data_IF_176467733529
#
_entry.id   IF_176467733529
#
_cell.length_a   1.000
_cell.length_b   1.000
_cell.length_c   1.000
_cell.angle_alpha   90.00
_cell.angle_beta   90.00
_cell.angle_gamma   90.00
#
_symmetry.space_group_name_H-M   'P 1'
#
loop_
_entity.id
_entity.type
_entity.pdbx_description
1 polymer ?
#
# COMPACT_ATOMS: atom_id res chain seq x y z
N UNK A 1 15.32 -8.32 -2.59
CA UNK A 1 15.14 -8.74 -1.89
C UNK A 1 13.70 -7.95 -1.14
N UNK A 2 12.05 -8.71 -1.04
CA UNK A 2 11.16 -7.94 -0.43
C UNK A 2 10.23 -8.35 0.56
N UNK A 3 9.67 -8.45 1.68
CA UNK A 3 8.86 -8.69 2.42
C UNK A 3 7.62 -8.93 1.28
N UNK A 4 6.72 -9.77 1.63
CA UNK A 4 5.31 -10.03 0.80
C UNK A 4 4.35 -8.79 1.65
N UNK A 5 4.46 -8.94 2.63
CA UNK A 5 3.61 -7.91 3.71
C UNK A 5 4.13 -7.29 5.26
N UNK A 6 3.90 -6.68 5.43
CA UNK A 6 3.86 -6.20 7.21
C UNK A 6 3.80 -7.77 8.37
N UNK A 7 4.01 -7.40 9.25
CA UNK A 7 4.58 -8.48 10.03
C UNK A 7 3.12 -8.90 10.33
N UNK A 8 2.56 -10.40 11.15
CA UNK A 8 1.12 -10.52 11.55
C UNK A 8 0.93 -10.24 12.45
N UNK A 9 -0.10 -9.54 13.38
CA UNK A 9 -0.33 -9.56 14.88
C UNK A 9 -0.35 -11.15 15.85
N UNK A 10 -0.43 -11.85 15.00
CA UNK A 10 -1.00 -13.10 15.55
C UNK A 10 0.23 -14.06 15.85
N UNK A 11 1.76 -13.34 15.74
CA UNK A 11 2.53 -14.21 15.88
C UNK A 11 3.17 -13.77 17.69
N UNK A 12 2.24 -12.94 18.37
CA UNK A 12 2.78 -12.52 19.68
C UNK A 12 4.17 -11.73 19.92
N UNK A 13 4.55 -10.76 18.85
CA UNK A 13 6.17 -10.13 18.72
C UNK A 13 4.99 -8.80 18.73
N UNK A 14 5.01 -8.40 19.73
CA UNK A 14 5.00 -6.74 19.75
C UNK A 14 6.03 -5.68 19.21
N UNK A 15 5.49 -4.30 18.66
CA UNK A 15 6.09 -3.31 17.86
C UNK A 15 7.06 -3.89 16.63
N UNK A 16 6.79 -5.19 16.33
CA UNK A 16 7.10 -6.15 15.00
C UNK A 16 7.26 -4.78 13.99
N UNK A 17 5.92 -4.24 14.17
CA UNK A 17 6.18 -2.92 12.38
C UNK A 17 5.85 -1.41 12.89
N UNK A 18 6.77 -1.23 14.01
CA UNK A 18 6.75 -0.08 14.30
C UNK A 18 8.00 0.70 13.78
N UNK A 19 7.87 1.71 13.40
CA UNK A 19 6.77 2.71 13.92
C UNK A 19 5.20 2.86 13.42
N UNK A 20 5.05 1.77 12.36
CA UNK A 20 3.87 1.83 11.79
C UNK A 20 2.54 1.61 12.05
N UNK A 21 1.40 1.90 12.29
CA UNK A 21 0.22 1.32 12.49
C UNK A 21 0.13 0.22 11.69
N UNK A 22 -0.69 -0.69 12.32
CA UNK A 22 -1.83 -1.70 11.71
C UNK A 22 -0.84 -3.29 11.16
N UNK A 23 -0.91 -3.98 10.97
CA UNK A 23 -0.98 -5.46 10.73
C UNK A 23 -0.99 -5.92 9.17
N UNK A 24 -0.19 -7.28 9.10
CA UNK A 24 -0.81 -8.01 8.02
C UNK A 24 -2.52 -8.37 8.08
N UNK A 25 -3.22 -8.08 6.68
CA UNK A 25 -4.46 -8.09 6.84
C UNK A 25 -4.74 -6.61 7.04
N UNK A 26 -4.60 -5.93 7.15
CA UNK A 26 -4.97 -4.19 7.24
C UNK A 26 -4.18 -3.35 5.98
N UNK A 27 -4.77 -2.27 5.70
CA UNK A 27 -4.22 -1.78 4.56
C UNK A 27 -3.23 -0.24 5.19
N UNK A 28 -3.55 -0.25 6.65
CA UNK A 28 -2.28 1.00 7.37
C UNK A 28 -0.82 0.14 6.52
N UNK A 29 -0.07 0.86 7.30
CA UNK A 29 1.49 1.00 6.77
C UNK A 29 2.42 0.41 7.28
N UNK A 30 1.44 -0.55 8.81
CA UNK A 30 2.19 -1.54 9.12
C UNK A 30 1.95 -2.91 8.49
N UNK A 31 0.94 -3.09 7.55
CA UNK A 31 0.54 -4.14 6.64
C UNK A 31 0.99 -3.85 5.42
N UNK A 32 1.05 -2.90 5.00
CA UNK A 32 1.12 -2.67 3.66
C UNK A 32 2.93 -1.82 3.21
N UNK A 33 3.73 -1.42 4.49
CA UNK A 33 4.93 -1.18 3.88
C UNK A 33 6.30 -1.71 4.39
N UNK A 34 6.83 -2.34 3.14
CA UNK A 34 7.63 -3.33 3.33
C UNK A 34 8.99 -2.85 3.52
N UNK A 35 9.90 -3.58 3.93
CA UNK A 35 11.22 -3.44 3.36
C UNK A 35 11.87 -4.07 2.77
N UNK A 36 11.97 -3.34 1.33
CA UNK A 36 12.82 -3.38 -0.08
C UNK A 36 14.01 -3.06 -0.30
N UNK A 37 14.97 -3.82 -1.16
CA UNK A 37 16.21 -3.91 -1.27
C UNK A 37 16.54 -4.30 -2.73
N UNK A 38 17.26 -4.13 -3.55
CA UNK A 38 17.88 -4.11 -4.85
C UNK A 38 19.24 -4.05 -5.00
N UNK A 39 19.88 -5.02 -5.47
CA UNK A 39 21.14 -4.70 -5.77
C UNK A 39 21.52 -5.51 -7.19
N UNK A 40 22.51 -4.64 -7.73
CA UNK A 40 22.98 -4.88 -8.92
C UNK A 40 24.10 -4.00 -9.52
N UNK A 41 25.18 -4.48 -8.80
CA UNK A 41 26.76 -3.75 -9.09
C UNK A 41 26.79 -3.03 -10.36
N UNK A 42 26.46 -3.71 -11.67
CA UNK A 42 27.13 -3.37 -12.51
C UNK A 42 26.33 -1.96 -12.81
N UNK A 43 24.81 -1.99 -12.40
CA UNK A 43 23.87 -1.22 -12.98
C UNK A 43 23.15 0.09 -11.59
N UNK A 44 23.87 -0.49 -10.67
CA UNK A 44 22.91 0.33 -9.16
C UNK A 44 24.22 1.09 -8.51
N UNK A 45 24.53 2.10 -7.82
CA UNK A 45 25.62 2.10 -7.44
C UNK A 45 25.13 1.27 -5.73
N UNK A 46 25.77 1.59 -4.78
CA UNK A 46 25.89 1.18 -3.23
C UNK A 46 25.05 2.46 -2.66
N UNK A 47 24.68 1.64 -1.79
CA UNK A 47 24.16 2.68 -0.59
C UNK A 47 23.22 3.83 -1.08
N UNK A 48 22.46 3.64 -2.21
CA UNK A 48 21.24 4.95 -2.30
C UNK A 48 20.16 4.30 -1.67
N UNK A 49 19.37 5.48 -1.70
CA UNK A 49 17.90 5.52 -0.76
C UNK A 49 17.10 5.56 -2.24
N UNK A 50 15.98 5.18 -2.36
CA UNK A 50 14.79 5.50 -3.00
C UNK A 50 13.42 5.76 -2.36
N UNK A 51 13.29 6.77 -2.02
CA UNK A 51 11.95 7.72 -1.35
C UNK A 51 10.52 7.43 -2.03
N UNK A 52 10.21 6.92 -3.32
CA UNK A 52 9.04 6.80 -3.75
C UNK A 52 8.50 5.72 -3.28
N UNK A 53 7.25 6.05 -3.71
CA UNK A 53 6.24 4.95 -3.73
C UNK A 53 6.39 3.58 -4.44
N UNK A 54 6.53 2.52 -4.27
CA UNK A 54 6.75 1.08 -5.16
C UNK A 54 5.66 -0.19 -4.78
N UNK A 55 5.41 -0.65 -5.42
CA UNK A 55 4.52 -1.85 -5.48
C UNK A 55 5.46 -3.18 -5.74
N UNK A 56 4.76 -4.21 -5.20
CA UNK A 56 5.14 -5.49 -6.40
C UNK A 56 4.79 -5.69 -7.53
N UNK A 57 3.86 -5.04 -8.11
CA UNK A 57 3.39 -4.77 -9.48
C UNK A 57 4.96 -4.26 -10.09
N UNK A 58 5.30 -3.38 -9.95
CA UNK A 58 6.21 -2.76 -9.87
C UNK A 58 7.59 -3.89 -10.43
N UNK A 59 7.87 -5.25 -10.27
CA UNK A 59 8.67 -6.24 -9.88
C UNK A 59 8.43 -6.58 -11.48
N UNK A 60 7.86 -7.00 -12.01
CA UNK A 60 7.59 -7.85 -13.44
C UNK A 60 7.74 -6.73 -14.31
N UNK A 61 7.51 -5.50 -14.61
CA UNK A 61 8.35 -4.79 -15.77
C UNK A 61 9.69 -4.25 -15.78
N UNK A 62 10.14 -4.39 -14.47
CA UNK A 62 11.15 -4.30 -13.71
C UNK A 62 12.57 -5.25 -14.41
N UNK A 63 12.07 -6.51 -14.04
CA UNK A 63 12.91 -7.32 -14.25
C UNK A 63 12.91 -8.20 -15.74
N UNK A 64 11.87 -7.84 -16.37
CA UNK A 64 11.61 -7.94 -17.74
C UNK A 64 12.74 -6.87 -18.32
N UNK A 65 12.68 -5.61 -18.36
CA UNK A 65 13.38 -4.87 -18.99
C UNK A 65 15.12 -5.36 -18.59
N UNK A 66 14.98 -5.43 -17.03
CA UNK A 66 16.65 -5.93 -16.83
C UNK A 66 16.91 -6.92 -17.57
N UNK A 67 16.39 -7.85 -18.19
CA UNK A 67 16.99 -9.12 -18.75
C UNK A 67 16.60 -8.42 -20.28
N UNK A 68 16.64 -7.28 -20.57
CA UNK A 68 16.64 -6.88 -22.16
C UNK A 68 15.06 -7.39 -22.88
N UNK A 69 13.74 -8.16 -22.38
CA UNK A 69 12.60 -8.44 -22.84
C UNK A 69 12.17 -7.28 -22.95
N UNK A 70 10.82 -7.49 -23.26
CA UNK A 70 9.88 -6.54 -23.28
C UNK A 70 8.16 -6.47 -22.91
N UNK A 71 7.78 -5.72 -22.42
CA UNK A 71 6.01 -6.09 -21.99
C UNK A 71 5.40 -6.21 -22.81
N UNK A 72 4.29 -6.98 -22.66
CA UNK A 72 3.03 -7.30 -23.56
C UNK A 72 2.54 -5.82 -24.02
N UNK A 73 1.93 -5.68 -25.01
CA UNK A 73 1.25 -4.19 -25.57
C UNK A 73 -0.20 -4.49 -25.83
N UNK A 74 -0.75 -5.74 -26.04
CA UNK A 74 -2.00 -6.16 -25.79
C UNK A 74 -3.11 -6.19 -24.64
N UNK A 75 -2.43 -5.65 -23.17
CA UNK A 75 -3.10 -5.45 -22.25
C UNK A 75 -2.00 -4.13 -21.27
N UNK A 76 -3.29 -3.71 -20.30
CA UNK A 76 -2.76 -2.70 -19.93
C UNK A 76 -1.77 -3.51 -18.41
N UNK A 77 -0.79 -2.75 -18.36
CA UNK A 77 0.29 -3.35 -17.16
C UNK A 77 0.25 -2.00 -16.17
N UNK A 78 -0.22 -2.28 -15.11
CA UNK A 78 -0.05 -1.39 -13.74
C UNK A 78 0.73 -1.29 -13.30
N UNK A 79 1.66 -2.13 -13.75
CA UNK A 79 3.66 -2.06 -12.66
C UNK A 79 4.20 -0.88 -14.00
N UNK A 80 5.36 -0.35 -13.25
CA UNK A 80 6.10 0.60 -14.10
C UNK A 80 7.52 -0.06 -13.94
N UNK A 81 8.43 0.17 -14.85
CA UNK A 81 9.50 -0.24 -14.83
C UNK A 81 10.95 0.96 -13.93
N UNK A 82 10.87 0.18 -12.76
CA UNK A 82 11.97 1.04 -11.72
C UNK A 82 13.22 0.85 -12.04
N UNK A 83 14.16 0.76 -13.27
CA UNK A 83 15.31 0.94 -13.35
C UNK A 83 15.67 2.04 -13.52
N UNK A 84 15.74 2.65 -14.19
CA UNK A 84 15.50 4.30 -14.93
C UNK A 84 15.83 5.23 -13.30
N UNK A 85 14.69 5.01 -12.88
CA UNK A 85 14.39 5.71 -11.41
C UNK A 85 15.65 5.15 -10.08
N UNK A 86 15.71 3.60 -10.35
CA UNK A 86 17.14 3.16 -9.27
C UNK A 86 18.10 3.73 -10.12
N UNK A 87 18.73 3.56 -10.95
CA UNK A 87 19.95 3.83 -11.24
C UNK A 87 20.24 5.47 -11.56
N UNK A 88 19.43 6.37 -11.16
CA UNK A 88 19.15 7.66 -11.56
C UNK A 88 19.03 8.61 -10.09
N UNK A 89 19.30 7.69 -8.62
CA UNK A 89 18.97 8.37 -7.82
C UNK A 89 18.99 9.85 -7.18
N UNK A 90 20.16 10.20 -7.96
CA UNK A 90 20.88 11.23 -7.97
C UNK A 90 20.29 12.57 -8.50
N UNK A 91 19.23 12.22 -9.79
CA UNK A 91 18.76 13.07 -10.40
C UNK A 91 17.82 14.09 -9.82
N UNK A 92 17.57 14.98 -10.33
CA UNK A 92 16.62 16.08 -9.72
C UNK A 92 15.60 15.87 -10.14
N UNK A 93 15.04 15.30 -10.76
CA UNK A 93 13.77 14.64 -11.22
C UNK A 93 13.32 13.70 -10.72
N UNK A 94 12.27 12.70 -10.31
CA UNK A 94 11.63 11.25 -10.22
C UNK A 94 10.82 11.74 -12.05
N UNK A 95 10.55 10.13 -12.27
CA UNK A 95 9.64 10.22 -13.31
C UNK A 95 8.28 10.12 -13.13
N UNK A 96 7.59 11.02 -13.94
CA UNK A 96 6.45 11.37 -13.59
C UNK A 96 5.32 9.86 -13.44
N UNK A 97 5.81 8.69 -14.18
CA UNK A 97 4.81 7.39 -13.83
C UNK A 97 5.09 7.07 -12.41
N UNK A 98 6.12 8.01 -12.15
CA UNK A 98 5.82 7.42 -10.53
C UNK A 98 5.54 8.63 -9.33
N UNK A 99 5.48 9.47 -9.96
CA UNK A 99 5.06 10.68 -8.51
C UNK A 99 3.46 10.54 -9.13
N UNK A 100 3.04 10.50 -10.33
CA UNK A 100 1.19 10.57 -10.66
C UNK A 100 0.40 9.43 -10.89
N UNK A 101 1.12 8.46 -10.40
CA UNK A 101 0.20 7.29 -10.14
C UNK A 101 -0.12 7.33 -9.30
N UNK A 102 -1.48 6.88 -8.66
CA UNK A 102 -2.51 6.07 -7.80
C UNK A 102 -2.02 4.55 -7.67
N UNK A 103 -2.09 4.38 -6.53
CA UNK A 103 -1.01 2.83 -5.48
C UNK A 103 -2.95 2.74 -5.08
N UNK A 104 -3.44 1.02 -5.27
CA UNK A 104 -4.48 0.48 -5.05
C UNK A 104 -4.77 -0.89 -4.51
N UNK A 105 -5.13 -1.27 -3.33
CA UNK A 105 -5.29 -2.22 -2.66
C UNK A 105 -7.37 -2.41 -2.13
N UNK A 106 -7.56 -3.71 -2.37
CA UNK A 106 -8.71 -4.14 -2.55
C UNK A 106 -8.30 -6.04 -1.70
N UNK A 107 -9.02 -5.71 -0.52
CA UNK A 107 -9.74 -7.40 0.08
C UNK A 107 -10.88 -7.22 0.65
N UNK A 108 -11.81 -7.75 -0.58
CA UNK A 108 -13.30 -7.83 -0.09
C UNK A 108 -14.17 -6.30 -0.16
N UNK A 109 -14.64 -5.93 1.28
CA UNK A 109 -15.05 -4.75 1.27
C UNK A 109 -13.91 -3.73 2.29
N UNK A 110 -12.58 -3.86 2.35
CA UNK A 110 -11.60 -3.17 2.65
C UNK A 110 -10.71 -2.64 1.48
N UNK A 111 -10.79 -1.52 1.40
CA UNK A 111 -10.38 -1.04 0.14
C UNK A 111 -8.94 0.09 -0.10
N UNK A 112 -8.25 0.55 -0.22
CA UNK A 112 -7.09 1.49 -0.15
C UNK A 112 -7.04 2.05 -1.44
N UNK A 113 -6.34 3.30 -1.49
CA UNK A 113 -5.69 4.22 -2.41
C UNK A 113 -4.54 4.74 -1.86
N UNK A 114 -3.85 4.95 -2.27
CA UNK A 114 -2.34 6.08 -2.07
C UNK A 114 -1.94 6.79 -3.94
N UNK A 115 -1.80 8.35 -2.90
CA UNK A 115 -1.72 8.92 -4.32
C UNK A 115 -0.94 10.08 -3.87
N UNK A 116 0.29 10.20 -4.37
CA UNK A 116 1.43 11.44 -3.52
C UNK A 116 1.59 10.93 -2.21
N UNK A 117 1.33 11.95 -1.18
CA UNK A 117 1.69 11.87 0.05
C UNK A 117 -0.06 11.28 0.55
N UNK A 118 -1.31 11.44 -0.14
CA UNK A 118 -2.68 11.29 0.61
C UNK A 118 -2.46 9.19 0.48
N UNK A 119 -3.22 9.10 1.51
CA UNK A 119 -3.64 7.95 1.84
C UNK A 119 -5.27 7.55 2.36
N UNK A 120 -6.03 6.85 1.10
CA UNK A 120 -7.25 6.42 2.19
C UNK A 120 -7.31 5.31 2.41
N UNK A 121 -8.05 4.41 3.44
CA UNK A 121 -8.59 3.50 3.78
C UNK A 121 -10.18 3.42 3.36
N UNK A 122 -10.83 2.53 2.81
CA UNK A 122 -12.28 2.94 2.99
C UNK A 122 -12.51 1.21 3.61
N UNK A 123 -13.12 1.20 4.85
CA UNK A 123 -13.59 -0.24 5.24
C UNK A 123 -15.37 -0.03 4.76
N UNK A 124 -15.63 -1.51 4.72
CA UNK A 124 -17.04 -1.67 4.85
C UNK A 124 -17.51 -1.57 5.85
N UNK A 125 -16.76 -2.78 6.73
CA UNK A 125 -17.49 -2.87 8.14
C UNK A 125 -16.11 -2.32 9.14
N UNK A 126 -16.31 -1.60 10.15
CA UNK A 126 -17.68 -0.84 10.21
C UNK A 126 -17.65 -0.23 9.04
N UNK A 127 -18.45 0.40 8.40
CA UNK A 127 -18.64 1.71 7.30
C UNK A 127 -17.46 3.31 8.10
N UNK A 128 -16.40 2.56 7.49
CA UNK A 128 -15.22 3.86 8.06
C UNK A 128 -14.59 4.44 7.41
N UNK A 129 -14.29 5.25 6.89
CA UNK A 129 -13.05 6.06 6.06
C UNK A 129 -12.04 6.53 7.09
N UNK A 130 -10.72 6.25 6.73
CA UNK A 130 -9.12 6.80 7.09
C UNK A 130 -8.66 6.98 6.30
N UNK A 131 -8.45 9.16 6.12
CA UNK A 131 -7.54 9.70 5.24
C UNK A 131 -6.32 10.01 6.25
N UNK A 132 -5.64 9.93 5.72
CA UNK A 132 -4.11 10.35 5.99
C UNK A 132 -3.00 11.16 4.91
N UNK A 133 -2.67 12.17 5.63
CA UNK A 133 -1.23 12.69 4.82
C UNK A 133 0.01 12.21 5.44
N UNK A 134 0.39 11.28 4.45
CA UNK A 134 2.20 10.34 5.07
C UNK A 134 2.92 11.20 4.88
N UNK A 135 3.13 13.03 4.50
CA UNK A 135 3.92 13.21 4.54
C UNK A 135 4.38 14.05 5.94
N UNK A 136 3.26 14.21 6.22
CA UNK A 136 3.52 14.88 7.97
C UNK A 136 2.68 13.77 9.09
N UNK A 137 2.07 12.37 8.92
CA UNK A 137 1.66 11.75 9.25
C UNK A 137 1.91 10.26 8.73
N UNK A 138 3.61 9.69 8.93
CA UNK A 138 3.63 8.55 7.95
C UNK A 138 3.35 7.33 9.02
N UNK A 139 2.37 7.50 10.33
CA UNK A 139 2.03 6.53 11.34
C UNK A 139 0.70 6.49 11.29
N UNK A 140 0.34 7.45 10.38
CA UNK A 140 -0.96 7.27 10.12
C UNK A 140 -2.12 7.16 12.23
N UNK A 141 -1.99 8.06 12.81
CA UNK A 141 -2.27 8.64 13.82
C UNK A 141 -3.70 9.63 13.76
N UNK A 142 -3.59 10.21 13.05
CA UNK A 142 -5.01 11.25 12.70
C UNK A 142 -5.34 11.27 11.66
N UNK A 143 -6.95 10.80 11.81
CA UNK A 143 -6.95 10.46 10.44
C UNK A 143 -7.75 11.75 10.10
N UNK A 144 -7.97 12.56 9.25
CA UNK A 144 -8.01 13.80 8.74
C UNK A 144 -9.10 13.99 7.63
N UNK A 145 -10.48 12.77 7.17
CA UNK A 145 -11.66 13.01 6.82
C UNK A 145 -12.46 13.55 7.53
N UNK A 146 -12.31 14.67 8.13
CA UNK A 146 -13.69 15.34 8.46
C UNK A 146 -12.57 16.79 8.29
N UNK A 147 -11.33 16.99 8.62
CA UNK A 147 -11.01 18.03 8.14
C UNK A 147 -10.64 18.45 6.61
N UNK A 148 -10.25 17.44 6.04
CA UNK A 148 -10.28 17.88 4.46
C UNK A 148 -11.14 16.89 3.50
N UNK A 149 -12.03 17.32 3.35
CA UNK A 149 -13.50 16.95 2.56
C UNK A 149 -13.79 16.81 1.22
N UNK A 150 -12.17 17.99 0.86
CA UNK A 150 -12.07 18.03 -0.22
C UNK A 150 -11.25 16.55 -0.76
N UNK A 151 -10.19 16.18 -0.17
CA UNK A 151 -9.08 15.64 -0.08
C UNK A 151 -9.67 13.93 -0.28
N UNK A 152 -10.24 13.80 0.65
CA UNK A 152 -11.69 12.68 1.00
C UNK A 152 -12.32 12.57 -0.39
N UNK A 153 -12.69 13.77 -1.41
CA UNK A 153 -13.53 13.06 -1.83
C UNK A 153 -13.06 13.00 -3.56
N UNK A 154 -11.33 13.40 -3.79
CA UNK A 154 -10.58 13.47 -4.49
C UNK A 154 -10.37 11.78 -4.49
N UNK A 155 -9.75 10.88 -3.70
CA UNK A 155 -9.44 10.18 -3.30
C UNK A 155 -10.54 8.65 -3.84
N UNK A 156 -11.63 9.15 -2.73
CA UNK A 156 -12.67 8.18 -3.24
C UNK A 156 -13.35 8.02 -4.28
N UNK A 157 -13.23 9.49 -5.53
CA UNK A 157 -13.40 9.13 -6.79
C UNK A 157 -12.20 8.09 -7.52
N UNK A 158 -11.14 7.76 -7.24
CA UNK A 158 -9.96 7.32 -7.61
C UNK A 158 -10.39 5.85 -7.15
N UNK A 159 -10.91 5.71 -6.26
CA UNK A 159 -11.21 4.37 -5.50
C UNK A 159 -12.21 3.98 -6.65
N UNK A 160 -13.60 4.86 -6.77
CA UNK A 160 -14.32 4.45 -7.67
C UNK A 160 -14.79 3.96 -9.09
N UNK A 161 -13.38 4.93 -9.27
CA UNK A 161 -12.68 4.74 -10.93
C UNK A 161 -11.82 3.60 -11.40
N UNK A 162 -11.39 3.27 -10.41
CA UNK A 162 -10.91 1.96 -10.00
C UNK A 162 -11.46 0.77 -9.79
N UNK A 163 -12.14 0.74 -9.24
CA UNK A 163 -13.42 -0.41 -8.97
C UNK A 163 -14.34 -0.70 -10.26
N UNK A 164 -14.36 0.46 -11.24
CA UNK A 164 -15.76 0.29 -12.50
C UNK A 164 -14.84 -0.68 -13.46
N UNK A 165 -13.13 -0.20 -13.27
CA UNK A 165 -12.41 -1.19 -14.51
C UNK A 165 -11.95 -2.68 -13.89
N UNK A 166 -12.51 -3.19 -12.62
CA UNK A 166 -12.69 -4.47 -12.02
C UNK A 166 -13.50 -5.46 -12.20
N UNK A 167 -12.73 -6.61 -12.54
CA UNK A 167 -14.40 -7.79 -12.03
C UNK A 167 -14.79 -8.16 -11.10
N UNK A 168 -15.94 -8.46 -11.03
CA UNK A 168 -16.45 -9.27 -9.50
C UNK A 168 -15.63 -10.29 -9.04
N UNK A 169 -15.66 -10.47 -7.74
CA UNK A 169 -15.39 -11.63 -7.20
C UNK A 169 -15.74 -12.53 -7.45
N UNK A 170 -15.02 -14.04 -8.31
CA UNK A 170 -15.54 -15.06 -9.04
C UNK A 170 -16.58 -15.71 -7.80
N UNK A 171 -15.45 -15.72 -6.06
CA UNK A 171 -16.55 -16.69 -5.21
C UNK A 171 -16.78 -15.03 -3.81
N UNK A 172 -17.62 -15.15 -3.28
CA UNK A 172 -17.56 -14.46 -1.73
C UNK A 172 -16.77 -14.87 -0.66
N UNK A 173 -16.22 -13.95 -0.26
CA UNK A 173 -15.32 -14.41 1.23
C UNK A 173 -16.05 -15.44 2.13
N UNK A 174 -15.28 -16.36 2.64
CA UNK A 174 -15.80 -17.57 3.33
C UNK A 174 -16.19 -16.91 5.20
N UNK A 175 -14.90 -16.42 5.17
CA UNK A 175 -14.02 -15.51 6.37
C UNK A 175 -14.57 -13.97 6.61
N UNK A 176 -15.39 -13.33 7.57
CA UNK A 176 -15.02 -11.71 7.50
C UNK A 176 -14.36 -11.95 9.19
N UNK A 177 -13.64 -11.71 9.68
CA UNK A 177 -13.45 -11.34 11.10
C UNK A 177 -12.84 -9.95 11.25
N UNK A 178 -13.32 -9.39 12.57
CA UNK A 178 -12.74 -7.83 12.93
C UNK A 178 -10.77 -8.32 13.35
N UNK A 179 -9.95 -7.26 12.76
CA UNK A 179 -8.78 -7.29 12.85
C UNK A 179 -8.64 -5.80 13.74
N UNK A 180 -7.94 -5.75 14.63
CA UNK A 180 -7.40 -4.90 15.72
C UNK A 180 -6.48 -4.28 14.81
N UNK A 181 -6.66 -2.99 14.94
CA UNK A 181 -5.46 -1.96 13.87
C UNK A 181 -4.21 -1.78 14.91
N UNK A 182 -4.20 -1.43 16.06
CA UNK A 182 -3.27 -0.99 17.18
C UNK A 182 -3.04 -2.30 17.82
N UNK A 183 -3.67 -3.08 18.05
CA UNK A 183 -3.39 -4.39 19.04
C UNK A 183 -2.88 -5.64 18.38
N UNK A 184 -2.48 -6.70 19.03
CA UNK A 184 -2.22 -7.80 18.12
C UNK A 184 -3.31 -8.69 19.38
N UNK A 185 -3.17 -10.01 18.88
CA UNK A 185 -4.31 -10.99 19.06
C UNK A 185 -4.01 -11.47 20.56
N UNK A 186 -2.67 -11.40 21.23
CA UNK A 186 -2.37 -11.81 22.50
C UNK A 186 -2.88 -10.63 23.70
N UNK A 187 -3.24 -9.09 22.98
CA UNK A 187 -3.23 -8.31 23.56
C UNK A 187 -4.80 -8.10 24.03
N UNK A 188 -5.59 -7.68 25.33
CA UNK A 188 -7.05 -7.45 26.09
C UNK A 188 -7.53 -6.41 25.28
N UNK A 189 -8.26 -6.89 24.28
CA UNK A 189 -9.04 -5.85 23.41
C UNK A 189 -10.44 -5.35 24.02
N UNK A 190 -11.07 -4.45 24.00
CA UNK A 190 -12.06 -3.17 24.60
C UNK A 190 -12.74 -2.46 23.40
N UNK A 191 -13.91 -2.43 23.57
CA UNK A 191 -15.10 -1.69 22.83
C UNK A 191 -14.58 -0.33 21.75
N UNK A 192 -13.66 0.32 22.41
CA UNK A 192 -12.99 1.38 22.10
C UNK A 192 -12.31 1.37 20.80
N UNK A 193 -11.30 -0.27 21.06
CA UNK A 193 -10.60 -0.37 19.66
C UNK A 193 -11.06 -0.37 18.59
N UNK A 194 -10.20 0.66 17.83
CA UNK A 194 -10.17 0.70 16.13
C UNK A 194 -10.14 -0.63 15.74
N UNK A 195 -10.76 -1.16 14.50
CA UNK A 195 -10.98 -2.50 13.99
C UNK A 195 -11.29 -2.53 12.11
N UNK A 196 -10.99 -2.89 11.70
CA UNK A 196 -10.88 -3.75 9.77
C UNK A 196 -11.44 -4.21 10.30
N UNK A 197 -12.59 -5.12 8.90
CA UNK A 197 -12.62 -6.64 8.36
C UNK A 197 -11.45 -7.18 7.58
N UNK A 198 -11.19 -8.36 7.57
CA UNK A 198 -10.30 -8.79 7.03
C UNK A 198 -11.11 -10.17 6.55
N UNK A 199 -11.08 -10.20 4.99
CA UNK A 199 -11.75 -11.07 3.82
C UNK A 199 -11.52 -11.74 3.53
N UNK A 200 -11.94 -13.47 3.38
CA UNK A 200 -10.75 -14.21 2.74
C UNK A 200 -12.09 -15.56 2.33
#
# INVERSE_FOLDING_TARGET
FSSDNGAPGYIGIPDVNQPYRGWKLTFFEGGLKVPTAMQWPAQISPGQQFKQATSHIDFTPTVVAAAGGKMPTDRTIDGVNLLQAVKHTHATSTPPALTDRPLFWRDGGLRAVQFKNWKLIHSAKPDKDFLYDLATDPTEKKNLTASHPEKWAELQLLLKNHQQGMAEPLWPSFIEMPIMIDKTLDQHQTQDDEYTYWYN
#
